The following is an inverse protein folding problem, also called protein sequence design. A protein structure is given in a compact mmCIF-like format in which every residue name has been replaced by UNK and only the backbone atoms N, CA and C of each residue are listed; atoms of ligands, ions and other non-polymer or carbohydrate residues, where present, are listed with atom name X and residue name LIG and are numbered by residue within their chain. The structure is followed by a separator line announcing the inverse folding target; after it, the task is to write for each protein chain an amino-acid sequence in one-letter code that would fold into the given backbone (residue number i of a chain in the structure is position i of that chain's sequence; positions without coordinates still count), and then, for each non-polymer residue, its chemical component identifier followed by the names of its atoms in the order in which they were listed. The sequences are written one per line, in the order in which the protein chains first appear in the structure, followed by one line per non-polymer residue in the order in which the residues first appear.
data_IF_133559189428
#
_entry.id   IF_133559189428
#
_cell.length_a   1.000
_cell.length_b   1.000
_cell.length_c   1.000
_cell.angle_alpha   90.00
_cell.angle_beta   90.00
_cell.angle_gamma   90.00
#
_symmetry.space_group_name_H-M   'P 1'
#
loop_
_entity.id
_entity.type
_entity.pdbx_description
1 polymer ?
#
# COMPACT_ATOMS: atom_id res chain seq x y z
N UNK A 1 -19.05 20.79 2.89
CA UNK A 1 -18.65 19.15 2.21
C UNK A 1 -18.20 18.63 3.48
N UNK A 2 -19.42 17.62 3.85
CA UNK A 2 -19.03 17.03 4.61
C UNK A 2 -17.52 16.02 5.20
N UNK A 3 -16.84 16.07 5.81
CA UNK A 3 -15.58 15.30 5.85
C UNK A 3 -15.93 14.03 6.32
N UNK A 4 -15.99 12.58 5.82
CA UNK A 4 -16.21 11.48 6.35
C UNK A 4 -15.26 10.77 6.42
N UNK A 5 -13.66 11.21 6.53
CA UNK A 5 -12.31 10.73 7.23
C UNK A 5 -11.53 11.87 6.79
N UNK A 6 -11.15 12.24 8.21
CA UNK A 6 -10.41 13.63 8.39
C UNK A 6 -8.66 12.63 8.24
N UNK A 7 -8.15 11.45 9.12
CA UNK A 7 -7.25 10.68 8.48
C UNK A 7 -6.66 10.58 7.13
N UNK A 8 -7.91 10.12 5.99
CA UNK A 8 -7.42 10.35 5.07
C UNK A 8 -7.58 11.55 4.21
N UNK A 9 -7.81 12.36 4.87
CA UNK A 9 -7.60 13.47 3.81
C UNK A 9 -6.54 14.66 4.17
N UNK A 10 -6.06 14.02 5.50
CA UNK A 10 -4.63 15.14 5.83
C UNK A 10 -3.48 13.96 5.00
N UNK A 11 -3.26 12.89 5.07
CA UNK A 11 -2.65 11.98 4.36
C UNK A 11 -2.57 12.14 2.75
N UNK A 12 -3.83 12.35 2.49
CA UNK A 12 -3.67 12.80 1.05
C UNK A 12 -2.89 14.01 0.57
N UNK A 13 -2.79 14.86 1.34
CA UNK A 13 -2.59 16.79 0.82
C UNK A 13 -1.57 16.54 1.60
N UNK A 14 -1.07 15.82 2.85
CA UNK A 14 0.38 16.28 3.12
C UNK A 14 1.36 15.36 2.30
N UNK A 15 1.15 14.30 2.61
CA UNK A 15 1.75 13.22 2.08
C UNK A 15 1.78 12.86 0.67
N UNK A 16 0.44 12.85 -0.17
CA UNK A 16 0.52 12.73 -1.46
C UNK A 16 0.94 13.96 -1.84
N UNK A 17 0.44 15.66 -1.77
CA UNK A 17 0.79 16.74 -2.11
C UNK A 17 2.22 17.00 -1.89
N UNK A 18 2.90 16.68 -0.70
CA UNK A 18 4.20 16.73 -0.63
C UNK A 18 5.04 16.08 -1.69
N UNK A 19 4.65 14.89 -1.92
CA UNK A 19 5.61 13.76 -2.47
C UNK A 19 4.88 14.05 -4.02
N UNK A 20 3.84 14.58 -4.29
CA UNK A 20 3.67 15.33 -5.74
C UNK A 20 4.15 16.15 -6.08
N UNK A 21 4.15 17.11 -5.20
CA UNK A 21 4.68 18.96 -5.60
C UNK A 21 6.57 18.53 -6.04
N UNK A 22 6.89 17.31 -5.20
CA UNK A 22 8.87 17.15 -5.08
C UNK A 22 8.69 15.99 -6.46
N UNK A 23 8.06 14.93 -7.11
CA UNK A 23 8.31 14.45 -8.09
C UNK A 23 7.96 15.69 -9.22
N UNK A 24 6.74 16.69 -9.19
CA UNK A 24 6.86 17.74 -9.83
C UNK A 24 8.31 18.59 -10.12
N UNK A 25 9.01 18.63 -9.29
CA UNK A 25 10.73 19.66 -9.11
C UNK A 25 11.66 18.46 -9.63
N UNK A 26 11.25 17.26 -10.08
CA UNK A 26 12.32 16.92 -10.40
C UNK A 26 11.72 16.66 -12.20
N UNK A 27 10.88 15.80 -12.61
CA UNK A 27 10.46 16.44 -13.62
C UNK A 27 10.38 17.34 -14.80
N UNK A 28 10.29 18.54 -13.82
CA UNK A 28 10.81 20.20 -14.71
C UNK A 28 12.13 20.08 -14.74
N UNK A 29 12.56 19.71 -13.69
CA UNK A 29 14.39 19.07 -14.07
C UNK A 29 15.04 18.12 -15.21
N UNK A 30 13.80 17.83 -15.98
CA UNK A 30 14.36 16.87 -17.32
C UNK A 30 14.44 15.18 -17.37
N UNK A 31 13.92 15.22 -15.63
CA UNK A 31 13.92 13.67 -15.23
C UNK A 31 12.70 12.93 -15.74
N UNK A 32 12.67 12.51 -17.50
CA UNK A 32 11.49 11.75 -17.75
C UNK A 32 11.08 10.61 -17.31
N UNK A 33 11.37 9.69 -16.47
CA UNK A 33 11.08 8.68 -15.33
C UNK A 33 10.17 8.92 -14.29
N UNK A 34 10.26 10.50 -13.75
CA UNK A 34 9.67 10.62 -13.18
C UNK A 34 7.79 11.02 -13.37
N UNK A 35 7.58 10.78 -14.50
CA UNK A 35 6.11 11.04 -15.18
C UNK A 35 5.55 9.68 -14.62
N UNK A 36 5.86 8.68 -14.78
CA UNK A 36 5.15 7.47 -13.85
C UNK A 36 4.54 7.66 -12.45
N UNK A 37 5.84 8.27 -11.68
CA UNK A 37 5.46 8.75 -10.31
C UNK A 37 4.11 9.94 -10.08
N UNK A 38 4.75 10.83 -10.93
CA UNK A 38 3.28 11.57 -11.30
C UNK A 38 2.27 11.14 -11.02
N UNK A 39 1.54 10.10 -12.16
CA UNK A 39 0.35 9.71 -12.59
C UNK A 39 -0.27 9.23 -11.04
N UNK A 40 0.73 8.00 -10.40
CA UNK A 40 0.98 7.19 -9.17
C UNK A 40 0.16 8.19 -8.65
N UNK A 41 0.81 8.83 -8.22
CA UNK A 41 0.44 10.28 -7.22
C UNK A 41 -0.52 10.95 -7.04
N UNK A 42 -1.12 11.30 -8.61
CA UNK A 42 -2.22 11.78 -8.59
C UNK A 42 -3.45 10.99 -8.71
N UNK A 43 -2.98 9.99 -8.87
CA UNK A 43 -3.96 8.48 -9.16
C UNK A 43 -4.31 8.56 -7.23
N UNK A 44 -3.62 8.65 -6.18
CA UNK A 44 -3.47 8.54 -4.97
C UNK A 44 -4.14 9.79 -4.08
N UNK A 45 -3.73 10.75 -4.89
CA UNK A 45 -4.23 12.09 -4.34
C UNK A 45 -5.94 11.67 -4.76
N UNK A 46 -6.66 11.68 -6.13
CA UNK A 46 -7.63 11.63 -6.50
C UNK A 46 -8.47 10.80 -5.29
N UNK A 47 -8.09 9.66 -5.70
CA UNK A 47 -8.73 8.23 -4.26
C UNK A 47 -8.62 8.88 -2.88
N UNK A 48 -7.71 9.46 -2.82
CA UNK A 48 -7.72 9.71 -1.50
C UNK A 48 -8.69 10.95 -0.74
N UNK A 49 -8.98 11.71 -1.77
CA UNK A 49 -9.66 12.96 -1.88
C UNK A 49 -11.52 12.01 -1.82
N UNK A 50 -11.04 11.33 -2.87
CA UNK A 50 -12.85 10.43 -3.09
C UNK A 50 -13.43 10.33 -2.06
N UNK A 51 -12.41 9.35 -0.99
CA UNK A 51 -12.69 8.48 0.04
C UNK A 51 -13.02 9.35 1.20
N UNK A 52 -12.38 10.31 1.32
CA UNK A 52 -12.21 11.68 2.58
C UNK A 52 -13.83 12.53 2.86
N UNK A 53 -14.00 12.86 1.47
CA UNK A 53 -14.86 13.76 0.70
C UNK A 53 -16.28 13.07 0.44
N UNK A 54 -16.54 11.87 -0.55
CA UNK A 54 -17.60 11.28 0.07
C UNK A 54 -18.10 10.30 0.63
N UNK A 55 -18.95 10.01 0.79
CA UNK A 55 -20.15 8.61 1.84
C UNK A 55 -19.81 7.76 1.42
N UNK A 56 -20.11 7.39 -0.36
CA UNK A 56 -19.54 6.22 -0.81
C UNK A 56 -18.48 5.84 -1.23
N UNK A 57 -17.49 6.86 -0.92
CA UNK A 57 -16.11 6.66 -1.19
C UNK A 57 -15.59 5.66 0.02
N UNK A 58 -16.46 6.67 1.49
CA UNK A 58 -15.45 6.09 3.02
C UNK A 58 -16.42 4.85 3.11
N UNK A 59 -17.91 4.47 2.47
CA UNK A 59 -18.34 3.63 3.03
C UNK A 59 -17.54 2.02 2.20
N UNK A 60 -17.08 2.33 1.12
CA UNK A 60 -16.66 1.85 -0.06
C UNK A 60 -15.47 0.90 0.37
N UNK A 61 -15.02 1.47 1.03
CA UNK A 61 -13.09 1.53 1.62
C UNK A 61 -13.34 1.14 2.76
N UNK A 62 -14.21 1.16 3.90
CA UNK A 62 -14.58 0.02 4.86
C UNK A 62 -15.07 -1.30 4.51
N UNK A 63 -15.89 -1.14 3.61
CA UNK A 63 -16.45 -2.21 3.19
C UNK A 63 -15.20 -3.18 3.06
N UNK A 64 -14.14 -3.04 2.31
CA UNK A 64 -13.23 -3.71 1.02
C UNK A 64 -12.02 -3.89 2.18
N UNK A 65 -12.01 -2.46 3.59
CA UNK A 65 -11.25 -3.10 4.23
C UNK A 65 -11.78 -4.17 5.53
N UNK A 66 -13.24 -4.35 5.50
CA UNK A 66 -13.58 -5.26 6.14
C UNK A 66 -13.82 -6.63 5.75
N UNK A 67 -13.92 -6.87 4.86
CA UNK A 67 -13.76 -8.10 4.02
C UNK A 67 -12.33 -8.75 3.56
N UNK A 68 -11.26 -7.59 3.82
CA UNK A 68 -10.06 -8.16 3.47
C UNK A 68 -9.31 -8.52 4.81
N UNK A 69 -10.01 -8.20 6.20
CA UNK A 69 -9.72 -8.54 7.39
C UNK A 69 -10.29 -9.62 7.79
N UNK A 70 -11.50 -9.97 7.44
CA UNK A 70 -12.37 -11.30 7.40
C UNK A 70 -11.33 -12.22 6.18
N UNK A 71 -11.03 -12.26 5.26
CA UNK A 71 -10.24 -13.48 4.59
C UNK A 71 -9.35 -13.88 5.08
N UNK A 72 -8.48 -12.43 5.71
CA UNK A 72 -7.21 -12.74 6.23
C UNK A 72 -7.08 -13.41 7.66
N UNK A 73 -8.02 -12.91 8.23
CA UNK A 73 -8.38 -14.07 9.55
C UNK A 73 -8.91 -15.56 9.48
N UNK A 74 -10.13 -15.27 8.62
CA UNK A 74 -10.24 -16.97 7.70
C UNK A 74 -9.20 -17.96 6.93
N UNK A 75 -7.71 -17.41 6.68
CA UNK A 75 -6.96 -17.69 5.86
C UNK A 75 -5.89 -18.09 6.97
N UNK A 76 -5.59 -17.22 7.69
CA UNK A 76 -4.20 -17.69 8.80
C UNK A 76 -4.65 -17.39 9.99
N UNK A 77 -6.12 -17.11 10.87
CA UNK A 77 -6.66 -17.42 11.84
C UNK A 77 -6.32 -15.58 12.83
N UNK A 78 -6.20 -15.59 13.86
CA UNK A 78 -5.57 -14.81 14.61
C UNK A 78 -4.33 -13.71 14.01
N UNK A 79 -3.14 -14.65 13.49
CA UNK A 79 -2.30 -13.43 13.14
C UNK A 79 -2.56 -13.35 11.77
N UNK A 80 -4.00 -13.38 11.24
CA UNK A 80 -3.93 -12.60 9.49
C UNK A 80 -3.32 -11.75 9.47
N UNK A 81 -3.99 -10.74 10.35
CA UNK A 81 -3.41 -9.25 10.06
C UNK A 81 -1.70 -8.86 10.20
N UNK A 82 -1.33 -9.90 11.10
CA UNK A 82 -0.05 -9.57 10.59
C UNK A 82 0.99 -10.32 9.61
N UNK A 83 0.25 -11.06 9.07
CA UNK A 83 0.82 -11.97 7.73
C UNK A 83 0.52 -11.08 6.58
N UNK A 84 -0.06 -10.29 6.49
CA UNK A 84 -0.37 -8.88 5.72
C UNK A 84 1.21 -7.78 5.30
N UNK A 85 1.49 -8.25 6.85
CA UNK A 85 3.05 -6.82 6.98
C UNK A 85 4.12 -7.83 7.09
N UNK A 86 3.94 -8.84 6.73
CA UNK A 86 5.25 -10.00 6.86
C UNK A 86 6.55 -9.68 5.76
N UNK A 87 5.97 -9.13 4.34
CA UNK A 87 6.79 -8.46 3.53
C UNK A 87 7.56 -7.17 3.41
N UNK A 88 6.40 -6.65 4.36
CA UNK A 88 7.29 -4.79 4.63
C UNK A 88 7.91 -5.07 5.65
N UNK A 89 8.00 -6.57 6.88
CA UNK A 89 9.08 -6.40 7.22
C UNK A 89 10.53 -6.86 6.86
N UNK A 90 10.23 -7.80 6.07
CA UNK A 90 11.14 -8.28 5.55
C UNK A 90 12.45 -7.16 4.58
N UNK A 91 11.87 -6.77 3.97
CA UNK A 91 12.18 -5.20 3.31
C UNK A 91 12.69 -3.98 4.25
N UNK A 92 12.31 -4.00 5.29
CA UNK A 92 12.78 -3.36 6.34
C UNK A 92 14.28 -3.55 6.95
N UNK A 93 13.95 -4.93 7.21
CA UNK A 93 15.16 -5.73 7.41
C UNK A 93 16.44 -5.96 6.59
N UNK A 94 15.83 -6.03 5.62
CA UNK A 94 16.84 -6.03 4.49
C UNK A 94 17.25 -4.71 4.10
N UNK A 95 16.70 -3.54 4.40
CA UNK A 95 17.78 -2.30 4.29
C UNK A 95 18.62 -1.69 5.43
N UNK A 96 17.61 -2.27 6.80
CA UNK A 96 18.89 -2.25 7.62
C UNK A 96 19.96 -2.76 7.49
N UNK A 97 19.98 -4.28 7.37
CA UNK A 97 21.29 -5.17 6.58
C UNK A 97 22.43 -4.57 5.48
N UNK A 98 21.72 -3.84 4.58
CA UNK A 98 22.55 -3.07 3.46
C UNK A 98 23.35 -1.68 4.27
N UNK A 99 22.55 -1.25 5.36
CA UNK A 99 23.00 -0.05 5.78
C UNK A 99 24.54 0.30 6.62
N UNK A 100 23.60 -1.08 7.69
CA UNK A 100 24.53 -1.36 8.89
C UNK A 100 25.47 -2.63 8.64
N UNK A 101 25.15 -3.16 7.94
CA UNK A 101 26.07 -4.68 7.99
C UNK A 101 26.30 -5.02 6.30
N UNK A 102 27.63 -4.51 5.71
CA UNK A 102 27.95 -4.17 4.20
C UNK A 102 28.28 -5.66 3.83
N UNK A 103 28.93 -6.07 4.63
CA UNK A 103 29.62 -7.94 4.57
C UNK A 103 28.56 -8.78 4.30
N UNK A 104 27.43 -8.58 4.78
CA UNK A 104 25.99 -9.41 4.83
C UNK A 104 25.40 -8.85 3.47
N UNK A 105 25.79 -7.96 2.21
CA UNK A 105 25.01 -7.86 1.08
C UNK A 105 24.25 -9.04 0.53
N UNK A 106 24.92 -9.85 0.24
CA UNK A 106 23.88 -10.80 -0.21
C UNK A 106 22.46 -11.55 0.74
N UNK A 107 22.71 -11.22 1.58
CA UNK A 107 21.63 -11.42 2.53
C UNK A 107 20.41 -10.53 2.60
N UNK A 108 20.62 -9.24 2.43
CA UNK A 108 20.03 -7.78 2.36
C UNK A 108 19.06 -8.59 0.68
N UNK A 109 19.82 -8.75 -0.22
CA UNK A 109 19.18 -8.81 -1.62
C UNK A 109 18.20 -9.93 -1.63
N UNK A 110 18.67 -11.29 -0.61
CA UNK A 110 17.99 -12.28 -0.64
C UNK A 110 16.59 -12.31 0.03
N UNK A 111 16.80 -11.26 1.48
CA UNK A 111 15.33 -10.79 2.01
C UNK A 111 14.28 -9.65 1.29
N UNK A 112 15.53 -8.95 0.08
CA UNK A 112 14.70 -7.70 -0.33
C UNK A 112 13.56 -8.57 -1.37
N UNK A 113 14.22 -9.45 -2.22
CA UNK A 113 13.60 -9.84 -3.60
C UNK A 113 12.88 -11.35 -2.71
N UNK A 114 12.56 -11.88 -1.53
CA UNK A 114 12.04 -12.63 -0.94
C UNK A 114 10.93 -12.09 -0.20
N UNK A 115 11.01 -10.55 -0.02
CA UNK A 115 10.06 -9.74 0.47
C UNK A 115 8.97 -10.09 -0.51
N UNK A 116 9.32 -9.31 -1.58
CA UNK A 116 8.75 -8.90 -2.42
C UNK A 116 7.61 -10.15 -3.78
N UNK A 117 8.99 -11.38 -3.32
CA UNK A 117 7.67 -12.73 -3.80
C UNK A 117 7.08 -12.97 -2.88
N UNK A 118 7.14 -12.97 -1.73
CA UNK A 118 6.09 -12.80 -0.06
C UNK A 118 5.01 -11.87 -0.88
N UNK A 119 5.40 -10.76 -0.85
CA UNK A 119 3.78 -9.97 -1.10
C UNK A 119 2.77 -10.26 -2.44
N UNK A 120 4.32 -10.89 -3.30
CA UNK A 120 3.10 -11.13 -4.33
C UNK A 120 2.49 -12.13 -4.29
N UNK A 121 2.91 -13.41 -3.87
CA UNK A 121 2.27 -14.81 -3.44
C UNK A 121 1.00 -14.53 -2.60
N UNK A 122 1.27 -13.97 -1.41
CA UNK A 122 0.03 -14.01 -0.42
C UNK A 122 -0.76 -12.72 -0.94
N UNK A 123 -0.18 -12.04 -2.11
CA UNK A 123 -1.56 -11.52 -2.57
C UNK A 123 -2.65 -11.58 -3.74
N UNK A 124 -1.51 -12.49 -4.42
CA UNK A 124 -2.41 -13.56 -5.54
C UNK A 124 -3.19 -14.14 -4.62
N UNK A 125 -2.89 -15.29 -3.65
CA UNK A 125 -3.51 -16.01 -2.97
C UNK A 125 -4.52 -15.44 -2.31
N UNK A 126 -4.71 -14.22 -1.67
CA UNK A 126 -5.76 -13.63 -0.86
C UNK A 126 -6.99 -13.35 -2.03
N UNK A 127 -6.09 -12.62 -3.03
CA UNK A 127 -6.98 -11.47 -3.86
C UNK A 127 -7.97 -13.03 -4.85
N UNK A 128 -8.38 -14.15 -4.41
CA UNK A 128 -8.82 -14.90 -4.74
C UNK A 128 -10.08 -15.13 -4.13
N UNK A 129 -9.69 -15.16 -2.46
CA UNK A 129 -10.36 -15.82 -1.45
C UNK A 129 -11.47 -14.13 -0.51
N UNK A 130 -11.06 -12.80 -1.66
CA UNK A 130 -11.63 -11.54 -1.30
C UNK A 130 -12.52 -11.47 -2.45
N UNK A 131 -12.12 -12.16 -3.88
CA UNK A 131 -13.35 -12.05 -5.02
C UNK A 131 -14.30 -13.16 -4.27
N UNK A 132 -14.02 -14.22 -3.95
CA UNK A 132 -14.98 -14.74 -3.51
C UNK A 132 -15.92 -14.78 -2.57
N UNK A 133 -15.08 -13.79 -1.28
CA UNK A 133 -16.23 -13.54 -0.24
C UNK A 133 -17.17 -12.14 -0.64
N UNK A 134 -16.62 -11.24 -1.74
CA UNK A 134 -17.28 -9.99 -2.03
C UNK A 134 -18.45 -10.86 -3.15
N UNK A 135 -18.63 -12.07 -3.36
CA UNK A 135 -19.69 -12.79 -3.96
C UNK A 135 -21.06 -12.37 -2.89
N UNK A 136 -20.86 -12.59 -1.46
CA UNK A 136 -21.49 -12.93 -0.35
C UNK A 136 -22.47 -12.03 -0.21
N UNK A 137 -22.01 -10.52 -1.04
CA UNK A 137 -22.35 -9.38 -0.34
C UNK A 137 -23.43 -8.61 -1.73
N UNK A 138 -23.15 -8.74 -2.39
CA UNK A 138 -23.64 -8.50 -4.07
C UNK A 138 -24.49 -9.66 -4.98
#
# INVERSE_FOLDING_TARGET
MKVYSWKTLIGAILIGGGAFIYELIKFLKGDKFVFIYLLFWTYLIVKGLWVSLSREGFQHDMRNASISIKVMKKLFGPWGPIFSYGGYVLLIIAFIIAKFLPSLSWLSMVLFFGGFLYMILIGLYVRKHIKEEKKNYF
#
